data_IF_807041450217
#
_entry.id   IF_807041450217
#
_cell.length_a   1.000
_cell.length_b   1.000
_cell.length_c   1.000
_cell.angle_alpha   90.00
_cell.angle_beta   90.00
_cell.angle_gamma   90.00
#
_symmetry.space_group_name_H-M   'P 1'
#
loop_
_entity.id
_entity.type
_entity.pdbx_description
1 polymer ?
#
# COMPACT_ATOMS: atom_id res chain seq x y z
N UNK A 1 10.07 -27.26 19.27
CA UNK A 1 10.28 -26.54 17.72
C UNK A 1 9.43 -26.69 17.34
N UNK A 2 8.80 -25.68 16.88
CA UNK A 2 6.88 -25.84 16.35
C UNK A 2 7.05 -24.31 15.33
N UNK A 3 8.96 -24.17 14.71
CA UNK A 3 8.48 -22.86 13.90
C UNK A 3 8.58 -23.50 12.33
N UNK A 4 8.29 -24.11 11.90
CA UNK A 4 7.54 -24.17 9.93
C UNK A 4 6.68 -24.19 9.58
N UNK A 5 6.01 -24.27 10.16
CA UNK A 5 4.29 -24.15 9.57
C UNK A 5 4.22 -22.98 9.93
N UNK A 6 4.01 -21.99 10.70
CA UNK A 6 3.85 -21.03 11.34
C UNK A 6 4.44 -19.72 10.61
N UNK A 7 5.68 -20.25 9.82
CA UNK A 7 6.32 -19.02 9.31
C UNK A 7 5.48 -19.14 7.76
N UNK A 8 5.15 -20.28 7.11
CA UNK A 8 4.43 -20.61 5.78
C UNK A 8 3.59 -19.60 6.15
N UNK A 9 2.46 -20.15 6.99
CA UNK A 9 1.22 -19.63 7.26
C UNK A 9 0.81 -18.01 7.23
N UNK A 10 2.27 -17.45 7.93
CA UNK A 10 2.41 -16.12 7.88
C UNK A 10 2.57 -15.20 6.37
N UNK A 11 3.69 -16.04 5.96
CA UNK A 11 3.81 -15.68 4.65
C UNK A 11 2.30 -15.84 3.64
N UNK A 12 1.74 -17.24 3.49
CA UNK A 12 0.80 -16.51 3.06
C UNK A 12 -0.52 -15.73 3.25
N UNK A 13 -0.53 -15.23 4.24
CA UNK A 13 -1.82 -14.44 5.23
C UNK A 13 -0.81 -13.24 4.33
N UNK A 14 0.37 -12.95 4.92
CA UNK A 14 0.66 -11.07 3.94
C UNK A 14 0.79 -11.46 2.81
N UNK A 15 1.19 -12.38 2.15
CA UNK A 15 1.12 -11.81 0.53
C UNK A 15 -0.24 -12.38 -0.22
N UNK A 16 -1.38 -12.91 0.64
CA UNK A 16 -2.80 -12.59 -0.35
C UNK A 16 -3.22 -11.27 0.63
N UNK A 17 -2.78 -10.60 1.81
CA UNK A 17 -3.27 -9.46 2.17
C UNK A 17 -2.68 -8.52 0.85
N UNK A 18 -1.74 -8.48 0.57
CA UNK A 18 -0.70 -7.52 -0.35
C UNK A 18 -1.76 -7.70 -1.25
N UNK A 19 -2.51 -8.77 -2.08
CA UNK A 19 -3.00 -8.74 -3.42
C UNK A 19 -4.38 -8.34 -3.33
N UNK A 20 -4.66 -8.98 -2.10
CA UNK A 20 -6.15 -8.30 -2.13
C UNK A 20 -6.47 -6.73 -1.78
N UNK A 21 -5.24 -6.29 -0.84
CA UNK A 21 -5.49 -4.32 -0.75
C UNK A 21 -4.69 -4.03 -2.91
N UNK A 22 -4.00 -4.72 -3.60
CA UNK A 22 -3.97 -4.07 -4.87
C UNK A 22 -5.14 -4.16 -5.71
N UNK A 23 -5.81 -5.28 -5.37
CA UNK A 23 -7.46 -5.42 -6.19
C UNK A 23 -7.94 -4.40 -5.73
N UNK A 24 -8.44 -4.39 -4.41
CA UNK A 24 -9.62 -3.50 -3.75
C UNK A 24 -9.08 -1.79 -4.37
N UNK A 25 -7.51 -1.39 -4.25
CA UNK A 25 -7.57 0.15 -4.25
C UNK A 25 -7.27 -0.15 -6.37
N UNK A 26 -6.95 -0.50 -6.90
CA UNK A 26 -7.02 -1.07 -8.65
C UNK A 26 -8.77 -0.86 -8.91
N UNK A 27 -9.77 -1.35 -8.13
CA UNK A 27 -11.40 -1.12 -8.35
C UNK A 27 -11.69 0.44 -7.89
N UNK A 28 -11.03 0.81 -6.74
CA UNK A 28 -11.79 1.76 -6.06
C UNK A 28 -11.53 3.71 -6.78
N UNK A 29 -9.97 3.33 -7.07
CA UNK A 29 -9.29 4.18 -6.97
C UNK A 29 -9.81 4.94 -8.67
N UNK A 30 -9.59 4.18 -9.37
CA UNK A 30 -9.98 5.11 -10.88
C UNK A 30 -11.76 4.86 -10.94
N UNK A 31 -12.08 3.94 -10.39
CA UNK A 31 -13.87 3.85 -10.42
C UNK A 31 -14.66 5.24 -9.38
N UNK A 32 -14.13 5.38 -8.48
CA UNK A 32 -15.11 6.47 -7.48
C UNK A 32 -13.65 7.72 -7.25
N UNK A 33 -12.96 7.79 -6.85
CA UNK A 33 -11.55 8.62 -6.07
C UNK A 33 -11.27 9.73 -7.41
N UNK A 34 -10.63 9.02 -8.61
CA UNK A 34 -10.25 9.42 -9.25
C UNK A 34 -11.06 10.76 -10.02
N UNK A 35 -12.33 9.96 -10.94
CA UNK A 35 -13.39 11.70 -11.29
C UNK A 35 -13.79 13.17 -9.94
N UNK A 36 -13.39 12.36 -8.88
CA UNK A 36 -13.58 13.60 -7.91
C UNK A 36 -12.35 14.17 -7.80
N UNK A 37 -10.82 13.91 -7.76
CA UNK A 37 -9.75 14.21 -7.36
C UNK A 37 -9.46 15.33 -8.85
N UNK A 38 -9.99 14.87 -10.09
CA UNK A 38 -9.57 15.60 -11.54
C UNK A 38 -10.27 15.86 -11.61
N UNK A 39 -11.78 16.90 -10.98
CA UNK A 39 -12.71 17.34 -11.07
C UNK A 39 -12.14 19.32 -10.84
N UNK A 40 -13.09 19.39 -11.99
CA UNK A 40 -12.90 20.95 -12.24
C UNK A 40 -14.05 21.85 -11.08
N UNK A 41 -13.72 22.71 -10.20
CA UNK A 41 -14.59 23.23 -8.56
C UNK A 41 -16.05 23.79 -9.94
N UNK A 42 -16.46 24.03 -10.69
CA UNK A 42 -17.63 24.25 -11.34
C UNK A 42 -18.83 22.78 -12.17
N UNK A 43 -17.81 21.75 -11.79
CA UNK A 43 -18.23 20.25 -12.60
C UNK A 43 -18.40 19.66 -11.28
N UNK A 44 -18.12 19.63 -10.25
CA UNK A 44 -17.82 18.85 -8.62
C UNK A 44 -19.48 18.52 -8.46
N UNK A 45 -20.45 19.30 -8.85
CA UNK A 45 -21.94 19.01 -8.54
C UNK A 45 -22.41 17.56 -9.53
N UNK A 46 -21.87 17.72 -10.50
CA UNK A 46 -21.94 16.80 -11.91
C UNK A 46 -21.29 16.08 -11.49
N UNK A 47 -19.89 15.83 -11.68
CA UNK A 47 -18.90 14.26 -10.33
C UNK A 47 -19.64 13.74 -9.66
N UNK A 48 -20.28 14.41 -8.14
CA UNK A 48 -20.88 13.84 -7.20
C UNK A 48 -21.84 13.34 -7.28
N UNK A 49 -22.95 13.86 -8.33
CA UNK A 49 -24.29 13.15 -8.93
C UNK A 49 -24.37 11.88 -9.30
N UNK A 50 -23.16 11.79 -10.08
CA UNK A 50 -22.93 10.13 -10.71
C UNK A 50 -22.53 9.35 -9.63
N UNK A 51 -21.12 9.57 -8.50
CA UNK A 51 -20.58 8.76 -7.84
C UNK A 51 -21.68 8.53 -6.42
N UNK A 52 -22.42 9.64 -6.29
CA UNK A 52 -23.17 9.47 -5.04
C UNK A 52 -23.76 7.44 -4.82
N UNK A 53 -24.15 6.64 -5.64
CA UNK A 53 -24.25 5.81 -5.69
C UNK A 53 -23.58 4.43 -5.08
N UNK A 54 -22.24 5.03 -5.77
CA UNK A 54 -21.21 4.25 -5.01
C UNK A 54 -20.05 4.55 -4.09
N UNK A 55 -20.17 5.97 -3.72
CA UNK A 55 -19.45 6.75 -2.72
C UNK A 55 -19.28 5.39 -1.41
N UNK A 56 -20.27 4.73 -1.37
CA UNK A 56 -20.12 4.15 0.52
C UNK A 56 -19.10 2.88 -0.15
N UNK A 57 -19.38 2.02 -1.31
CA UNK A 57 -18.73 1.17 -1.68
C UNK A 57 -17.06 1.57 -1.85
N UNK A 58 -16.82 2.72 -2.75
CA UNK A 58 -15.59 3.35 -2.30
C UNK A 58 -15.02 3.36 -0.66
N UNK A 59 -16.07 4.17 0.05
CA UNK A 59 -15.58 3.66 1.84
C UNK A 59 -15.07 2.50 2.10
N UNK A 60 -16.04 1.46 1.84
CA UNK A 60 -15.49 -0.23 2.47
C UNK A 60 -14.50 -0.78 1.72
N UNK A 61 -14.19 -0.21 0.74
CA UNK A 61 -12.70 -0.83 -0.04
C UNK A 61 -11.67 0.24 0.20
N UNK A 62 -11.48 0.96 0.88
CA UNK A 62 -11.00 1.86 1.62
C UNK A 62 -10.47 1.16 3.51
N UNK A 63 -11.67 0.34 3.63
CA UNK A 63 -11.52 -0.12 4.82
C UNK A 63 -11.19 -1.22 4.50
N UNK A 64 -11.31 -2.41 3.54
CA UNK A 64 -10.64 -3.23 3.01
C UNK A 64 -9.25 -2.86 3.40
N UNK A 65 -8.72 -2.00 2.46
CA UNK A 65 -7.31 -1.62 2.59
C UNK A 65 -6.75 -1.46 3.93
N UNK A 66 -7.28 -0.81 4.38
CA UNK A 66 -6.90 -0.54 5.92
C UNK A 66 -6.46 -2.00 6.79
N UNK A 67 -7.61 -2.81 6.49
CA UNK A 67 -7.56 -4.48 7.65
C UNK A 67 -6.52 -4.77 6.76
N UNK A 68 -6.09 -5.03 5.56
CA UNK A 68 -5.47 -6.20 4.84
C UNK A 68 -3.83 -5.11 5.50
N UNK A 69 -3.75 -4.08 5.67
CA UNK A 69 -1.89 -3.28 5.99
C UNK A 69 -2.31 -3.81 6.92
N UNK A 70 -3.04 -3.77 7.97
CA UNK A 70 -2.58 -4.17 9.55
C UNK A 70 -2.31 -5.64 9.33
N UNK A 71 -2.56 -6.48 8.75
CA UNK A 71 -2.26 -7.48 8.71
C UNK A 71 -0.85 -7.71 8.09
N UNK A 72 -0.65 -7.14 7.07
CA UNK A 72 0.49 -6.89 6.11
C UNK A 72 1.73 -6.45 7.32
N UNK A 73 1.68 -5.81 8.12
CA UNK A 73 2.55 -4.69 8.98
C UNK A 73 2.82 -5.62 9.87
N UNK A 74 1.77 -6.68 10.64
CA UNK A 74 1.92 -7.49 11.57
C UNK A 74 2.43 -9.24 10.79
N UNK A 75 2.06 -9.39 9.45
CA UNK A 75 2.66 -10.30 8.98
C UNK A 75 4.27 -10.07 8.44
N UNK A 76 4.70 -8.98 7.90
CA UNK A 76 6.03 -8.97 7.47
C UNK A 76 6.81 -8.60 9.11
N UNK A 77 6.86 -8.34 10.26
CA UNK A 77 6.96 -8.02 11.59
C UNK A 77 7.46 -9.66 12.01
N UNK A 78 6.24 -10.11 11.84
CA UNK A 78 6.39 -11.41 12.21
C UNK A 78 7.38 -12.32 11.38
N UNK A 79 7.35 -12.45 10.23
CA UNK A 79 8.10 -13.34 9.05
C UNK A 79 9.42 -12.67 9.56
N UNK A 80 9.78 -11.30 9.34
CA UNK A 80 11.44 -10.86 9.46
C UNK A 80 12.06 -11.00 10.89
N UNK A 81 11.23 -11.14 12.09
CA UNK A 81 11.43 -11.23 13.18
C UNK A 81 12.73 -12.20 14.02
N UNK A 82 12.78 -13.40 13.07
CA UNK A 82 13.79 -13.95 13.57
C UNK A 82 15.21 -13.92 12.83
N UNK A 83 15.12 -12.94 11.61
CA UNK A 83 16.36 -12.55 11.35
C UNK A 83 17.20 -11.52 12.30
N UNK A 84 16.17 -10.37 12.11
CA UNK A 84 16.42 -9.20 12.31
C UNK A 84 15.27 -8.28 13.46
N UNK A 85 15.80 -8.66 14.34
CA UNK A 85 14.08 -8.26 15.77
C UNK A 85 13.79 -6.55 15.27
N UNK A 86 14.79 -6.13 16.15
CA UNK A 86 15.07 -4.37 15.88
C UNK A 86 14.42 -3.79 14.75
N UNK A 87 15.23 -4.11 12.97
CA UNK A 87 15.12 -4.01 11.98
C UNK A 87 13.52 -4.23 11.62
N UNK A 88 13.02 -5.52 12.05
CA UNK A 88 11.67 -5.51 11.36
C UNK A 88 10.56 -5.17 12.33
N UNK A 89 10.63 -4.77 13.36
CA UNK A 89 10.08 -3.94 14.59
C UNK A 89 9.81 -2.22 14.08
N UNK A 90 10.63 -1.76 14.01
CA UNK A 90 10.57 -0.46 13.39
C UNK A 90 10.10 -0.26 11.50
N UNK A 91 10.53 -1.47 10.93
CA UNK A 91 9.53 -1.55 9.40
C UNK A 91 8.01 -1.68 9.90
N UNK A 92 7.81 -2.96 10.64
CA UNK A 92 6.41 -3.34 10.74
C UNK A 92 5.72 -1.42 11.69
N UNK A 93 6.76 -0.94 12.39
CA UNK A 93 5.69 0.12 13.14
C UNK A 93 6.08 1.01 12.41
N UNK A 94 6.48 1.10 11.13
CA UNK A 94 6.41 2.56 10.11
C UNK A 94 4.71 2.24 9.07
N UNK A 95 4.74 0.77 8.91
CA UNK A 95 3.76 0.40 8.40
C UNK A 95 2.49 0.93 9.05
N UNK A 96 2.65 0.65 10.25
CA UNK A 96 1.45 0.23 11.35
C UNK A 96 1.00 2.07 11.45
N UNK A 97 2.30 2.55 11.01
CA UNK A 97 1.68 4.41 11.22
C UNK A 97 1.49 5.29 10.00
N UNK A 98 1.32 4.81 8.80
CA UNK A 98 0.48 4.84 7.79
C UNK A 98 -0.55 4.28 7.85
N UNK A 99 -0.99 3.00 8.63
CA UNK A 99 -1.98 2.93 8.36
C UNK A 99 -2.82 3.63 9.20
N UNK A 100 -2.05 3.80 10.32
CA UNK A 100 -3.01 4.91 11.34
C UNK A 100 -3.84 6.06 10.81
N UNK A 101 -2.71 6.62 9.65
CA UNK A 101 -2.98 7.88 8.85
C UNK A 101 -3.98 7.67 7.89
N UNK A 102 -4.17 6.70 7.28
CA UNK A 102 -4.90 5.94 6.16
C UNK A 102 -6.62 5.97 7.00
N UNK A 103 -6.41 5.24 8.46
CA UNK A 103 -7.68 5.70 9.31
C UNK A 103 -7.96 6.91 9.43
N UNK A 104 -7.53 8.15 9.93
CA UNK A 104 -8.00 8.94 9.88
C UNK A 104 -8.20 9.99 8.64
N UNK A 105 -7.22 9.58 7.47
CA UNK A 105 -7.89 9.94 6.21
C UNK A 105 -9.57 9.48 5.99
N UNK A 106 -9.70 7.99 6.26
CA UNK A 106 -11.28 7.00 6.18
C UNK A 106 -12.24 7.95 6.99
N UNK A 107 -12.42 8.62 7.71
CA UNK A 107 -12.58 9.93 8.96
C UNK A 107 -13.60 10.67 8.13
N UNK A 108 -12.38 11.35 6.89
CA UNK A 108 -13.11 12.04 6.24
C UNK A 108 -14.10 12.24 5.13
N UNK A 109 -13.54 11.05 4.40
CA UNK A 109 -14.42 10.19 3.86
C UNK A 109 -15.70 9.74 4.41
N UNK A 110 -15.90 9.02 5.71
CA UNK A 110 -17.47 9.26 6.18
C UNK A 110 -17.81 10.23 6.44
N UNK A 111 -17.07 11.23 6.82
CA UNK A 111 -18.20 12.81 6.86
C UNK A 111 -18.69 13.00 5.49
N UNK A 112 -17.89 13.04 4.34
CA UNK A 112 -18.34 13.43 3.34
C UNK A 112 -19.55 12.63 2.99
N UNK A 113 -19.58 11.28 3.20
CA UNK A 113 -20.85 10.39 2.85
C UNK A 113 -22.07 11.13 3.54
N UNK A 114 -21.61 11.46 4.76
CA UNK A 114 -22.85 12.11 5.66
C UNK A 114 -23.39 13.42 5.04
N UNK A 115 -22.27 14.09 4.60
CA UNK A 115 -23.20 14.85 3.92
C UNK A 115 -24.23 15.05 2.76
N UNK A 116 -23.17 14.04 1.80
CA UNK A 116 -23.75 13.27 0.47
C UNK A 116 -25.03 12.67 0.42
N UNK A 117 -25.54 12.63 2.13
CA UNK A 117 -26.82 11.64 2.38
C UNK A 117 -27.46 12.80 2.44
N UNK A 118 -27.55 14.15 2.87
CA UNK A 118 -28.57 15.16 2.80
C UNK A 118 -29.28 15.04 1.13
N UNK A 119 -30.98 15.78 1.44
CA UNK A 119 -31.44 16.09 0.41
C UNK A 119 -31.23 16.88 -0.71
N UNK A 120 -30.78 18.16 0.17
CA UNK A 120 -30.09 19.44 -0.33
C UNK A 120 -28.40 19.71 -0.09
N UNK A 121 -27.85 18.09 -0.12
CA UNK A 121 -25.87 18.47 0.40
C UNK A 121 -25.19 19.68 -0.68
N UNK A 122 -24.33 20.18 -0.02
CA UNK A 122 -23.39 20.70 -0.77
C UNK A 122 -22.22 20.30 -1.40
N UNK A 123 -22.00 20.09 -2.40
CA UNK A 123 -21.11 19.46 -3.42
C UNK A 123 -19.43 20.24 -2.75
N UNK A 124 -19.18 21.79 -2.15
CA UNK A 124 -18.47 22.14 -2.58
C UNK A 124 -17.59 21.60 -1.12
N UNK A 125 -18.42 21.31 0.27
CA UNK A 125 -18.04 20.56 1.17
C UNK A 125 -17.72 19.32 1.35
N UNK A 126 -18.26 18.36 0.93
CA UNK A 126 -17.90 17.18 0.07
C UNK A 126 -16.95 17.32 -0.65
N UNK A 127 -16.41 17.82 -1.40
CA UNK A 127 -15.45 17.90 -1.90
C UNK A 127 -14.30 18.37 -1.04
N UNK A 128 -14.49 19.20 -0.42
CA UNK A 128 -13.29 19.80 0.47
C UNK A 128 -12.81 18.48 1.41
N UNK A 129 -13.60 17.74 1.70
CA UNK A 129 -13.60 16.46 2.65
C UNK A 129 -13.05 15.32 2.22
N UNK A 130 -13.08 15.00 1.06
CA UNK A 130 -12.94 14.27 -0.16
C UNK A 130 -11.07 14.62 -0.66
N UNK A 131 -10.28 16.12 -1.15
CA UNK A 131 -9.14 16.53 -0.71
C UNK A 131 -8.63 16.35 0.62
N UNK A 132 -9.21 16.74 1.53
CA UNK A 132 -8.85 16.48 2.73
C UNK A 132 -8.32 14.90 3.28
N UNK A 133 -9.20 14.00 2.84
CA UNK A 133 -8.61 12.82 2.49
C UNK A 133 -7.51 12.61 1.85
N UNK A 134 -7.31 13.12 0.67
CA UNK A 134 -6.21 12.81 -0.24
C UNK A 134 -4.81 13.56 0.44
N UNK A 135 -5.02 14.40 0.89
CA UNK A 135 -3.85 15.42 1.77
C UNK A 135 -3.26 14.32 2.92
N UNK A 136 -4.08 14.28 3.62
CA UNK A 136 -3.90 13.05 4.81
C UNK A 136 -3.36 12.02 4.51
N UNK A 137 -3.95 10.51 3.47
CA UNK A 137 -3.69 9.57 2.86
C UNK A 137 -2.11 9.76 1.99
N UNK A 138 -1.59 11.16 1.44
CA UNK A 138 -0.63 11.43 0.40
C UNK A 138 0.28 11.88 1.58
N UNK A 139 0.01 12.27 3.02
CA UNK A 139 1.10 12.36 3.74
C UNK A 139 1.82 10.94 4.64
N UNK A 140 0.65 10.22 4.26
CA UNK A 140 0.92 8.64 4.90
C UNK A 140 1.57 7.78 3.92
N UNK A 141 1.63 8.48 2.70
CA UNK A 141 2.31 7.78 1.60
C UNK A 141 3.48 7.87 2.13
N UNK A 142 4.39 9.19 2.43
CA UNK A 142 5.66 9.47 2.90
C UNK A 142 5.95 8.44 3.57
N UNK A 143 5.66 8.03 4.71
CA UNK A 143 5.93 7.37 5.93
C UNK A 143 5.86 6.01 5.21
N UNK A 144 5.06 5.52 4.84
CA UNK A 144 5.04 4.26 3.97
C UNK A 144 6.08 4.38 3.02
N UNK A 145 6.22 4.97 1.89
CA UNK A 145 8.01 5.09 1.52
C UNK A 145 8.80 4.97 2.20
N UNK A 146 9.04 4.98 3.08
CA UNK A 146 10.28 5.20 4.67
C UNK A 146 10.02 3.82 4.95
N UNK A 147 8.80 3.04 5.45
CA UNK A 147 8.73 0.87 5.47
C UNK A 147 9.56 1.25 4.28
N UNK A 148 9.21 1.30 3.15
CA UNK A 148 9.51 0.45 1.85
C UNK A 148 11.20 0.75 1.67
N UNK A 149 11.82 1.73 2.45
CA UNK A 149 13.15 1.87 2.52
C UNK A 149 13.45 0.62 3.42
N UNK A 150 13.16 0.86 4.55
CA UNK A 150 13.91 -0.20 5.63
C UNK A 150 13.20 -1.41 5.14
N UNK A 151 12.25 -2.10 4.45
CA UNK A 151 11.71 -3.43 4.06
C UNK A 151 12.94 -4.03 2.93
N UNK A 152 13.13 -3.04 1.92
CA UNK A 152 14.64 -3.26 0.97
C UNK A 152 15.44 -4.04 1.77
N UNK A 153 16.41 -3.72 2.89
CA UNK A 153 17.50 -4.40 2.64
C UNK A 153 16.85 -5.69 3.63
N UNK A 154 16.04 -5.36 4.46
CA UNK A 154 15.20 -6.69 5.02
C UNK A 154 15.13 -7.98 3.60
N UNK A 155 14.39 -7.80 3.05
CA UNK A 155 14.31 -8.96 1.79
C UNK A 155 15.79 -9.06 0.88
N UNK A 156 16.68 -7.97 0.48
CA UNK A 156 17.65 -8.71 0.12
C UNK A 156 18.73 -9.83 0.89
N UNK A 157 18.70 -10.57 -0.21
CA UNK A 157 19.20 -12.15 0.51
C UNK A 157 20.77 -12.18 -0.61
N UNK A 158 21.35 -12.92 -1.00
CA UNK A 158 22.05 -13.71 -2.02
C UNK A 158 21.58 -14.66 -3.17
N UNK A 159 20.25 -14.72 -3.44
CA UNK A 159 19.48 -14.99 -4.70
C UNK A 159 19.28 -13.88 -5.04
N UNK A 160 19.18 -14.01 -6.46
CA UNK A 160 19.36 -13.27 -7.62
C UNK A 160 17.86 -12.11 -7.73
N UNK A 161 17.18 -12.84 -7.66
CA UNK A 161 15.57 -12.53 -7.40
C UNK A 161 15.20 -11.74 -6.32
N UNK A 162 15.36 -11.95 -5.11
CA UNK A 162 15.34 -11.06 -4.16
C UNK A 162 15.94 -9.94 -4.08
N UNK A 163 17.76 -10.01 -4.67
CA UNK A 163 17.68 -8.78 -5.30
C UNK A 163 17.19 -7.67 -5.53
N UNK A 164 16.75 -8.46 -6.98
CA UNK A 164 15.71 -7.85 -7.28
C UNK A 164 14.25 -7.09 -7.07
N UNK A 165 13.55 -7.91 -6.16
CA UNK A 165 12.76 -6.97 -5.71
C UNK A 165 12.88 -6.38 -4.32
N UNK A 166 14.18 -6.28 -3.95
CA UNK A 166 15.03 -5.19 -2.78
C UNK A 166 14.96 -4.05 -3.64
N UNK A 167 15.65 -4.20 -4.29
CA UNK A 167 15.73 -2.99 -5.76
C UNK A 167 14.97 -2.14 -5.98
N UNK A 168 13.90 -3.45 -6.41
CA UNK A 168 12.52 -2.57 -6.97
C UNK A 168 11.59 -1.33 -5.46
N UNK A 169 11.82 -2.15 -4.14
CA UNK A 169 11.16 -1.83 -3.55
C UNK A 169 11.40 -0.44 -2.81
N UNK A 170 13.39 -0.52 -3.00
CA UNK A 170 14.16 0.86 -2.73
C UNK A 170 13.91 2.19 -3.33
N UNK A 171 13.58 1.83 -5.05
CA UNK A 171 13.05 2.77 -6.09
C UNK A 171 11.56 3.15 -6.02
N UNK A 172 10.88 2.37 -5.36
CA UNK A 172 9.41 2.42 -4.93
C UNK A 172 9.81 3.34 -3.47
N UNK A 173 10.28 3.60 -2.50
CA UNK A 173 10.59 3.78 -1.31
C UNK A 173 10.50 5.11 -1.36
N UNK A 174 11.87 5.58 -2.91
CA UNK A 174 11.92 7.26 -3.16
C UNK A 174 11.06 7.57 -3.67
N UNK A 175 10.23 6.78 -4.88
CA UNK A 175 9.04 7.26 -5.45
C UNK A 175 7.92 7.89 -4.57
N UNK A 176 7.89 7.02 -3.06
CA UNK A 176 6.60 7.93 -2.92
C UNK A 176 7.00 8.68 -2.09
N UNK A 177 8.04 9.13 -1.23
CA UNK A 177 8.74 10.38 -0.67
C UNK A 177 8.54 11.07 -1.51
N UNK A 178 9.08 11.10 -2.39
CA UNK A 178 9.60 12.62 -3.44
C UNK A 178 8.20 12.72 -3.75
N UNK A 179 7.73 11.61 -4.60
CA UNK A 179 5.99 12.49 -5.33
C UNK A 179 5.41 13.14 -4.55
N UNK A 180 4.91 12.38 -3.67
CA UNK A 180 3.98 12.63 -2.40
C UNK A 180 4.78 14.16 -1.47
N UNK A 181 5.50 14.52 -1.31
CA UNK A 181 6.08 15.59 -0.92
C UNK A 181 6.18 16.43 -1.70
N UNK A 182 6.71 16.28 -3.31
CA UNK A 182 6.05 17.69 -4.44
C UNK A 182 4.68 18.02 -4.31
N UNK A 183 3.83 16.99 -4.43
CA UNK A 183 2.57 16.96 -4.35
C UNK A 183 1.98 17.87 -3.29
N UNK A 184 2.23 17.67 -2.01
CA UNK A 184 1.82 18.30 -0.94
C UNK A 184 2.64 20.06 -0.50
N UNK A 185 4.17 19.97 -1.25
CA UNK A 185 4.62 21.38 -0.90
C UNK A 185 5.03 22.09 -2.07
N UNK A 186 5.01 21.58 -3.50
CA UNK A 186 5.12 22.67 -4.62
C UNK A 186 3.91 23.18 -5.04
N UNK A 187 3.72 24.19 -5.02
CA UNK A 187 2.68 24.92 -6.25
C UNK A 187 2.46 24.58 -7.75
N UNK A 188 1.59 24.06 -7.93
CA UNK A 188 1.64 23.92 -9.15
C UNK A 188 2.67 22.69 -9.71
N UNK A 189 2.77 21.79 -8.97
CA UNK A 189 3.05 20.44 -9.16
C UNK A 189 2.51 19.39 -10.08
N UNK A 190 1.00 19.64 -10.10
CA UNK A 190 0.10 18.97 -10.55
C UNK A 190 0.14 19.52 -12.62
N UNK A 191 0.58 20.29 -12.38
CA UNK A 191 0.49 20.93 -14.27
C UNK A 191 1.71 20.62 -15.02
N UNK A 192 3.00 20.95 -14.22
CA UNK A 192 4.41 20.88 -14.90
C UNK A 192 5.14 19.86 -14.22
N UNK A 193 4.93 18.91 -13.41
CA UNK A 193 5.82 18.04 -12.73
C UNK A 193 5.08 16.18 -12.70
N UNK A 194 4.02 16.39 -12.16
CA UNK A 194 3.58 15.37 -11.79
C UNK A 194 2.77 13.79 -12.73
N UNK A 195 2.93 14.27 -13.97
CA UNK A 195 3.09 13.22 -15.19
C UNK A 195 4.71 12.57 -15.04
N UNK A 196 5.37 13.28 -15.09
CA UNK A 196 6.74 13.29 -15.54
C UNK A 196 7.63 12.13 -14.08
N UNK A 197 6.85 12.17 -13.16
CA UNK A 197 7.30 11.90 -11.40
C UNK A 197 6.38 10.60 -11.51
N UNK A 198 5.19 10.66 -11.68
CA UNK A 198 4.32 9.46 -11.93
C UNK A 198 5.00 8.35 -13.19
N UNK A 199 5.38 8.79 -14.44
CA UNK A 199 5.66 7.94 -15.36
C UNK A 199 7.21 7.17 -14.83
N UNK A 200 8.17 7.59 -13.90
CA UNK A 200 9.58 7.41 -13.00
C UNK A 200 9.19 6.62 -12.43
N UNK A 201 7.98 6.54 -11.20
CA UNK A 201 8.62 5.90 -10.22
C UNK A 201 6.60 4.79 -9.65
N UNK A 202 5.42 5.24 -10.95
CA UNK A 202 4.26 4.56 -10.87
C UNK A 202 4.54 2.63 -10.92
N UNK A 203 5.17 2.38 -11.79
CA UNK A 203 5.70 0.71 -11.95
C UNK A 203 6.92 0.56 -11.02
N UNK A 204 7.72 0.81 -10.51
CA UNK A 204 8.42 0.63 -9.13
C UNK A 204 6.96 1.03 -7.82
N UNK A 205 6.85 1.42 -7.53
CA UNK A 205 5.70 1.55 -6.65
C UNK A 205 4.47 0.64 -6.85
N UNK A 206 4.06 0.39 -7.90
CA UNK A 206 2.67 -1.09 -7.74
C UNK A 206 3.63 -2.21 -7.27
N UNK A 207 4.41 -2.37 -8.28
CA UNK A 207 4.82 -3.51 -8.32
C UNK A 207 6.52 -4.34 -7.17
N UNK A 208 6.43 -3.28 -6.50
CA UNK A 208 7.73 -3.59 -5.34
C UNK A 208 6.85 -4.53 -4.58
N UNK A 209 5.87 -4.38 -4.14
CA UNK A 209 4.90 -5.64 -2.56
C UNK A 209 4.24 -6.36 -3.50
N UNK A 210 3.77 -6.06 -4.37
CA UNK A 210 3.40 -7.27 -5.63
C UNK A 210 3.78 -8.32 -5.62
N UNK A 211 5.24 -7.95 -6.39
CA UNK A 211 6.25 -9.30 -6.26
C UNK A 211 6.99 -9.64 -5.11
N UNK A 212 6.88 -8.86 -4.43
CA UNK A 212 7.22 -9.63 -2.78
C UNK A 212 5.71 -10.46 -2.36
N UNK A 213 4.33 -9.90 -2.39
CA UNK A 213 3.40 -10.60 -2.26
C UNK A 213 3.68 -12.36 -2.80
N UNK A 214 4.09 -12.18 -4.39
CA UNK A 214 4.18 -13.40 -5.22
C UNK A 214 4.88 -14.41 -4.66
N UNK A 215 6.39 -13.64 -3.74
CA UNK A 215 7.26 -14.76 -3.88
C UNK A 215 7.25 -15.38 -2.36
N UNK A 216 6.17 -14.35 -1.24
CA UNK A 216 6.04 -14.65 -0.56
C UNK A 216 4.90 -16.17 -0.31
N UNK A 217 4.03 -16.03 -1.37
CA UNK A 217 2.64 -16.65 -1.66
C UNK A 217 3.60 -18.09 -1.86
N UNK A 218 4.32 -17.95 -3.30
CA UNK A 218 5.17 -19.01 -3.90
C UNK A 218 6.35 -19.90 -3.03
N UNK A 219 7.39 -19.35 -2.25
CA UNK A 219 8.31 -19.61 -1.68
C UNK A 219 8.38 -19.40 -0.47
N UNK A 220 8.23 -18.09 0.06
CA UNK A 220 7.63 -17.66 1.78
C UNK A 220 7.81 -18.61 2.57
N UNK A 221 8.90 -19.43 3.56
CA UNK A 221 8.63 -20.19 5.16
C UNK A 221 8.49 -21.27 4.34
N UNK A 222 8.53 -21.96 3.22
CA UNK A 222 9.16 -22.97 2.69
C UNK A 222 10.53 -23.56 2.86
N UNK A 223 10.91 -24.71 3.91
CA UNK A 223 12.18 -25.01 3.86
C UNK A 223 12.50 -25.49 2.72
N UNK A 224 13.62 -25.74 2.44
CA UNK A 224 14.06 -26.43 1.42
C UNK A 224 14.14 -27.91 1.63
N UNK A 225 13.35 -28.43 0.42
CA UNK A 225 13.22 -30.13 0.60
C UNK A 225 14.96 -29.85 -0.34
N UNK A 226 15.70 -30.40 1.15
CA UNK A 226 17.65 -31.05 0.85
C UNK A 226 17.01 -32.51 -0.05
N UNK A 227 16.46 -32.02 -1.14
CA UNK A 227 16.54 -33.32 -2.71
C UNK A 227 17.85 -33.96 -2.60
N UNK A 228 18.01 -35.11 -2.10
CA UNK A 228 19.47 -35.86 -2.72
C UNK A 228 20.76 -35.91 -2.26
N UNK A 229 20.87 -36.17 -0.92
CA UNK A 229 22.33 -36.83 -0.35
C UNK A 229 21.77 -37.75 -1.10
N UNK A 230 22.05 -38.60 -2.10
CA UNK A 230 22.05 -40.29 -2.95
C UNK A 230 23.43 -40.17 -1.90
N UNK A 231 23.21 -41.48 -1.07
CA UNK A 231 24.56 -41.91 -0.44
C UNK A 231 25.69 -42.45 -1.47
N UNK A 232 26.49 -42.41 -1.51
CA UNK A 232 28.00 -43.27 -2.21
C UNK A 232 29.08 -43.27 -1.37
N UNK A 233 29.02 -43.21 -0.07
CA UNK A 233 30.54 -43.64 0.55
C UNK A 233 29.71 -44.44 1.43
N UNK A 234 29.68 -46.24 0.92
CA UNK A 234 30.67 -46.88 1.71
C UNK A 234 30.64 -47.98 0.06
N UNK A 235 31.70 -48.47 -0.41
CA UNK A 235 32.04 -49.37 -1.21
C UNK A 235 33.29 -49.31 -1.58
#
# INVERSE_FOLDING_TARGET
>A
MKAPQSKRKMAMLTGGSILMMALAAGVIMPLIFKPIFDAELDKVDQVLSVIKPYFLIGIIGWVVILITDLMVSWGLYKFYKSRENRKAEVMGGMRFLYSAGLALGIMQLIRAHLVLGEDNFDAMQVYELVISFQSIWQFSLIIFGVHLLMLSPLVCEKKTFKQWISGVLFVAGIGYILSNMADLFITNYDELYREKVELAFILPMVLGEVLLAFWLLIKGGKEREITGQKQLVVS
#
